data_IF_887527686219
#
_entry.id   IF_887527686219
#
_cell.length_a   1.000
_cell.length_b   1.000
_cell.length_c   1.000
_cell.angle_alpha   90.00
_cell.angle_beta   90.00
_cell.angle_gamma   90.00
#
_symmetry.space_group_name_H-M   'P 1'
#
loop_
_entity.id
_entity.type
_entity.pdbx_description
1 polymer ?
#
# COMPACT_ATOMS: atom_id res chain seq x y z
N UNK A 1 24.40 7.77 13.66
CA UNK A 1 24.42 5.95 14.38
C UNK A 1 23.27 5.95 15.38
N UNK A 2 22.86 5.09 15.15
CA UNK A 2 21.34 5.10 16.49
C UNK A 2 21.65 3.93 16.50
N UNK A 3 22.34 3.04 17.34
CA UNK A 3 21.98 1.76 17.97
C UNK A 3 20.35 1.74 18.64
N UNK A 4 20.43 1.02 17.61
CA UNK A 4 18.73 0.54 18.24
C UNK A 4 18.67 -0.55 19.58
N UNK A 5 18.35 -0.12 20.65
CA UNK A 5 18.92 -0.72 21.90
C UNK A 5 17.49 -1.39 22.03
N UNK A 6 17.54 -2.79 22.69
CA UNK A 6 16.35 -3.29 22.61
C UNK A 6 15.20 -2.44 23.78
N UNK A 7 15.46 -1.45 24.34
CA UNK A 7 14.63 -0.48 24.93
C UNK A 7 13.90 0.61 24.56
N UNK A 8 13.87 0.32 22.62
CA UNK A 8 13.07 0.96 22.24
C UNK A 8 11.66 -0.08 21.53
N UNK A 9 11.32 -1.14 21.92
CA UNK A 9 10.45 -2.04 21.37
C UNK A 9 9.35 -2.30 22.08
N UNK A 10 7.92 -2.41 22.05
CA UNK A 10 6.72 -2.85 22.56
C UNK A 10 6.40 -4.21 21.91
N UNK A 11 6.34 -4.88 22.53
CA UNK A 11 5.65 -6.50 21.83
C UNK A 11 4.27 -6.56 22.74
N UNK A 12 2.86 -7.10 21.87
CA UNK A 12 2.06 -7.36 22.65
C UNK A 12 1.82 -8.47 21.78
N UNK A 13 1.52 -9.42 22.38
CA UNK A 13 0.56 -10.81 21.66
C UNK A 13 -0.61 -10.73 21.07
N UNK A 14 -0.85 -11.59 20.16
CA UNK A 14 -1.92 -11.17 19.36
C UNK A 14 -2.57 -12.29 19.95
N UNK A 15 -4.27 -12.54 19.86
CA UNK A 15 -4.87 -13.77 20.11
C UNK A 15 -4.77 -14.67 18.63
N UNK A 16 -4.90 -14.40 17.58
CA UNK A 16 -5.30 -14.61 16.23
C UNK A 16 -3.87 -14.36 15.58
N UNK A 17 -4.15 -15.18 14.44
CA UNK A 17 -3.26 -15.73 13.20
C UNK A 17 -2.86 -14.42 12.43
N UNK A 18 -2.06 -13.21 12.42
CA UNK A 18 -1.95 -12.18 11.34
C UNK A 18 -1.67 -12.55 10.08
N UNK A 19 -2.21 -11.64 9.16
CA UNK A 19 -1.60 -11.50 7.59
C UNK A 19 -1.14 -10.55 7.30
N UNK A 20 -1.70 -9.31 7.46
CA UNK A 20 -1.07 -7.95 7.10
C UNK A 20 -1.13 -6.74 8.22
N UNK A 21 -0.47 -6.16 8.28
CA UNK A 21 -0.88 -4.67 8.89
C UNK A 21 -0.34 -3.63 8.13
N UNK A 22 -1.36 -2.72 8.30
CA UNK A 22 -1.35 -1.24 8.00
C UNK A 22 -1.54 -0.25 8.69
N UNK A 23 -0.65 0.93 8.51
CA UNK A 23 -1.53 2.55 8.87
C UNK A 23 -2.59 2.95 8.00
N UNK A 24 -3.40 4.00 8.94
CA UNK A 24 -4.63 4.66 8.03
C UNK A 24 -3.87 5.65 6.77
N UNK A 25 -4.60 5.38 6.07
CA UNK A 25 -3.86 5.90 4.33
C UNK A 25 -3.67 7.57 5.14
N UNK A 26 -2.55 8.38 4.23
CA UNK A 26 -2.43 9.63 4.12
C UNK A 26 -4.03 10.35 3.88
N UNK A 27 -4.56 11.73 4.26
CA UNK A 27 -5.83 12.18 4.06
C UNK A 27 -6.89 11.71 5.27
N UNK A 28 -6.75 10.63 5.96
CA UNK A 28 -7.21 9.88 7.21
C UNK A 28 -7.12 11.19 8.57
N UNK A 29 -8.28 11.13 9.16
CA UNK A 29 -8.22 12.39 9.98
C UNK A 29 -7.77 11.40 11.43
N UNK A 30 -7.74 10.30 11.47
CA UNK A 30 -7.32 9.32 12.11
C UNK A 30 -5.90 9.01 11.81
N UNK A 31 -4.87 9.49 11.21
CA UNK A 31 -3.75 8.78 10.98
C UNK A 31 -2.79 8.05 11.94
N UNK A 32 -2.84 8.16 13.11
CA UNK A 32 -2.55 7.15 14.12
C UNK A 32 -3.60 5.51 14.14
N UNK A 33 -3.98 5.68 14.00
CA UNK A 33 -4.50 4.23 13.88
C UNK A 33 -4.05 3.19 12.87
N UNK A 34 -3.60 2.04 13.23
CA UNK A 34 -3.57 0.93 12.44
C UNK A 34 -4.25 0.34 12.49
N UNK A 35 -4.45 -1.22 11.41
CA UNK A 35 -4.96 -1.81 11.15
C UNK A 35 -4.06 -3.36 11.08
N UNK A 36 -4.20 -4.61 11.88
CA UNK A 36 -4.00 -6.29 12.07
C UNK A 36 -5.39 -6.51 11.00
N UNK A 37 -4.85 -7.37 9.74
CA UNK A 37 -5.74 -8.15 9.24
C UNK A 37 -5.32 -9.72 9.48
N UNK A 38 -6.28 -10.52 9.99
CA UNK A 38 -6.02 -11.23 10.75
C UNK A 38 -7.01 -13.12 10.06
N UNK A 39 -6.94 -13.87 10.61
CA UNK A 39 -7.78 -15.31 10.32
C UNK A 39 -9.38 -15.07 10.44
N UNK A 40 -10.11 -14.01 11.05
CA UNK A 40 -10.93 -13.95 11.72
C UNK A 40 -11.92 -12.30 11.16
N UNK A 41 -11.01 -11.85 10.56
CA UNK A 41 -11.15 -10.40 10.54
C UNK A 41 -10.10 -9.31 10.87
N UNK A 42 -10.24 -8.00 10.94
CA UNK A 42 -9.22 -6.79 10.91
C UNK A 42 -9.23 -6.26 12.33
N UNK A 43 -8.18 -6.43 13.11
CA UNK A 43 -8.20 -5.43 14.74
C UNK A 43 -7.69 -4.64 14.66
N UNK A 44 -8.25 -3.20 15.13
CA UNK A 44 -7.40 -1.97 15.39
C UNK A 44 -6.99 -1.52 16.14
N UNK A 45 -5.87 -0.94 15.84
CA UNK A 45 -5.07 -0.78 17.30
C UNK A 45 -4.62 1.08 17.03
N UNK A 46 -4.37 1.64 18.30
CA UNK A 46 -4.11 2.90 18.57
C UNK A 46 -3.00 3.31 19.69
N UNK A 47 -1.80 3.99 18.72
CA UNK A 47 -0.55 3.91 19.82
C UNK A 47 -1.42 5.27 21.11
N UNK A 48 -1.26 4.50 22.25
CA UNK A 48 -1.11 5.61 23.52
C UNK A 48 -0.09 6.74 23.78
N UNK A 49 -1.01 8.07 24.38
CA UNK A 49 0.19 8.93 24.13
C UNK A 49 1.41 8.64 25.06
N UNK A 50 2.11 9.31 24.29
CA UNK A 50 3.70 9.16 25.05
C UNK A 50 3.76 8.79 26.84
N UNK A 51 4.12 7.61 26.81
CA UNK A 51 4.91 7.55 28.89
C UNK A 51 6.02 8.53 28.63
N UNK A 52 6.48 9.03 29.69
CA UNK A 52 7.87 9.55 29.96
C UNK A 52 8.76 8.86 29.69
N UNK A 53 9.08 7.67 29.54
CA UNK A 53 9.89 6.43 29.22
C UNK A 53 10.15 6.14 27.80
N UNK A 54 9.66 7.05 26.89
CA UNK A 54 10.15 6.63 25.74
C UNK A 54 9.19 5.67 24.84
N UNK A 55 8.77 4.61 25.32
CA UNK A 55 7.84 3.51 25.05
C UNK A 55 6.89 3.84 24.42
N UNK A 56 5.86 3.94 23.12
CA UNK A 56 4.76 3.80 22.67
C UNK A 56 3.90 2.34 23.03
N UNK A 57 3.13 2.46 24.23
CA UNK A 57 2.32 1.42 24.20
C UNK A 57 1.25 1.57 23.71
N UNK A 58 0.19 1.10 22.43
CA UNK A 58 -0.55 0.42 22.19
C UNK A 58 -1.80 -0.20 22.74
N UNK A 59 -3.26 0.65 22.11
CA UNK A 59 -4.24 -0.28 22.92
C UNK A 59 -4.95 -0.57 21.71
N UNK A 60 -5.32 -1.88 21.95
CA UNK A 60 -6.71 -2.77 20.91
C UNK A 60 -8.02 -1.30 20.79
N UNK A 61 -8.45 -0.88 20.11
CA UNK A 61 -9.78 -0.65 19.90
C UNK A 61 -10.97 -1.18 19.64
N UNK A 62 -10.81 -1.86 18.98
CA UNK A 62 -11.89 -3.01 18.20
C UNK A 62 -11.56 -3.86 17.20
N UNK A 63 -12.43 -5.25 16.93
CA UNK A 63 -12.29 -5.72 15.75
C UNK A 63 -13.59 -5.82 15.02
N UNK A 64 -13.39 -5.80 13.88
CA UNK A 64 -14.28 -5.72 12.71
C UNK A 64 -14.32 -7.68 12.30
N UNK A 65 -15.34 -8.35 12.54
CA UNK A 65 -15.26 -9.61 12.30
C UNK A 65 -15.79 -9.72 10.44
N UNK A 66 -14.87 -10.01 9.89
CA UNK A 66 -15.07 -10.53 7.78
C UNK A 66 -15.73 -12.14 7.84
N UNK A 67 -15.57 -12.82 9.07
CA UNK A 67 -15.66 -14.55 8.55
C UNK A 67 -14.62 -14.88 8.07
N UNK A 68 -13.49 -14.44 7.38
CA UNK A 68 -12.54 -15.23 6.75
C UNK A 68 -11.26 -14.36 6.94
N UNK A 69 -9.96 -15.05 6.54
CA UNK A 69 -8.95 -14.54 6.85
C UNK A 69 -8.93 -12.55 5.63
N UNK A 70 -8.50 -11.99 6.12
CA UNK A 70 -7.89 -10.47 5.70
C UNK A 70 -6.75 -10.37 5.35
N UNK A 71 -6.41 -10.79 3.80
CA UNK A 71 -4.83 -11.50 3.28
C UNK A 71 -4.01 -9.82 3.36
N UNK A 72 -4.71 -8.77 2.58
CA UNK A 72 -4.55 -7.25 2.20
C UNK A 72 -5.49 -6.28 2.70
N UNK A 73 -5.09 -5.12 2.78
CA UNK A 73 -6.07 -4.34 3.37
C UNK A 73 -4.79 -3.10 2.64
N UNK A 74 -6.07 -1.67 2.79
CA UNK A 74 -5.55 -0.07 3.01
C UNK A 74 -7.23 0.52 3.59
N UNK A 75 -7.11 1.55 4.27
CA UNK A 75 -8.32 1.89 4.79
C UNK A 75 -7.94 3.29 5.13
N UNK A 76 -8.95 4.02 5.28
CA UNK A 76 -9.26 5.54 5.73
C UNK A 76 -10.01 5.90 7.21
N UNK A 77 -9.39 6.60 8.12
CA UNK A 77 -10.11 6.39 9.21
C UNK A 77 -10.61 7.97 9.72
N UNK A 78 -11.77 8.25 9.69
CA UNK A 78 -12.46 9.00 10.13
C UNK A 78 -13.17 9.49 11.06
N UNK A 79 -12.84 10.79 11.86
CA UNK A 79 -13.44 10.99 13.13
C UNK A 79 -14.81 11.41 12.88
N UNK A 80 -15.69 10.78 13.52
CA UNK A 80 -17.51 10.96 13.85
C UNK A 80 -17.35 12.48 14.41
N UNK A 81 -18.02 13.14 13.92
CA UNK A 81 -18.61 14.50 14.65
C UNK A 81 -18.99 13.82 16.13
N UNK A 82 -18.74 15.12 17.40
CA UNK A 82 -19.24 14.92 18.23
C UNK A 82 -20.79 14.97 18.22
N UNK A 83 -21.55 13.99 18.55
CA UNK A 83 -22.82 13.98 19.22
C UNK A 83 -22.43 15.15 20.37
N UNK A 84 -23.38 15.89 20.39
CA UNK A 84 -23.83 17.17 21.29
C UNK A 84 -23.87 17.14 23.33
N UNK A 85 -23.46 15.45 23.28
CA UNK A 85 -23.33 14.93 24.46
C UNK A 85 -22.00 15.82 25.46
N UNK A 86 -22.64 16.44 26.62
CA UNK A 86 -22.33 17.42 27.39
C UNK A 86 -20.69 16.70 28.28
N UNK A 87 -21.04 15.47 28.36
CA UNK A 87 -20.28 14.91 29.15
C UNK A 87 -18.78 14.57 28.40
N UNK A 88 -17.82 15.08 28.90
CA UNK A 88 -16.73 15.14 28.57
C UNK A 88 -15.21 13.70 28.36
N UNK A 89 -15.81 12.84 28.17
CA UNK A 89 -14.68 11.98 28.05
C UNK A 89 -14.60 11.42 26.34
N UNK A 90 -13.29 12.02 25.91
CA UNK A 90 -13.23 11.62 24.50
C UNK A 90 -13.03 10.33 24.18
N UNK A 91 -14.77 9.58 24.16
CA UNK A 91 -15.01 8.62 23.42
C UNK A 91 -15.15 8.99 21.60
N UNK A 92 -14.88 9.29 21.04
CA UNK A 92 -14.75 10.01 19.28
C UNK A 92 -15.00 9.09 18.43
N UNK A 93 -16.09 8.53 18.22
CA UNK A 93 -16.40 7.07 17.58
C UNK A 93 -15.49 7.55 16.06
N UNK A 94 -15.12 6.39 15.39
CA UNK A 94 -14.38 5.96 14.82
C UNK A 94 -15.31 5.27 13.16
N UNK A 95 -14.98 6.11 12.14
CA UNK A 95 -15.79 6.04 11.09
C UNK A 95 -14.59 5.26 10.22
N UNK A 96 -14.16 3.60 9.44
CA UNK A 96 -13.75 3.38 8.66
C UNK A 96 -14.23 3.32 7.33
N UNK A 97 -13.11 3.81 5.81
CA UNK A 97 -13.57 2.83 5.11
C UNK A 97 -12.02 2.13 4.39
N UNK A 98 -12.27 0.49 4.84
CA UNK A 98 -11.62 -0.24 4.26
C UNK A 98 -11.52 -0.69 2.86
N UNK A 99 -10.47 -1.15 2.71
CA UNK A 99 -10.45 -1.72 1.25
C UNK A 99 -9.94 -3.00 1.44
N UNK A 100 -10.48 -4.44 1.46
CA UNK A 100 -9.56 -5.49 1.52
C UNK A 100 -9.78 -7.03 0.89
N UNK A 101 -8.98 -7.58 0.97
CA UNK A 101 -8.73 -8.94 -0.16
C UNK A 101 -9.06 -10.16 1.20
N UNK A 102 -9.74 -10.97 0.92
CA UNK A 102 -9.42 -11.92 2.02
C UNK A 102 -9.61 -13.42 0.96
N UNK A 103 -9.92 -14.46 1.97
CA UNK A 103 -9.13 -16.09 1.44
C UNK A 103 -10.00 -16.47 0.44
N UNK A 104 -11.16 -15.83 -0.20
CA UNK A 104 -11.97 -16.16 -0.85
C UNK A 104 -12.13 -15.34 -2.29
N UNK A 105 -10.82 -15.19 -2.59
CA UNK A 105 -10.24 -14.32 -3.95
C UNK A 105 -10.95 -12.52 -3.84
N UNK A 106 -11.86 -12.49 -2.89
CA UNK A 106 -12.89 -11.42 -3.13
C UNK A 106 -12.13 -10.33 -2.56
N UNK A 107 -12.28 -8.84 -2.77
CA UNK A 107 -12.47 -7.36 -2.89
C UNK A 107 -13.39 -7.02 -1.90
N UNK A 108 -13.16 -6.24 -1.01
CA UNK A 108 -14.39 -5.73 -0.07
C UNK A 108 -14.19 -4.52 -0.05
N UNK A 109 -15.41 -3.59 0.18
CA UNK A 109 -15.12 -2.14 0.85
C UNK A 109 -16.07 -2.63 2.00
N UNK A 110 -15.81 -2.19 2.93
CA UNK A 110 -16.29 -2.18 4.10
C UNK A 110 -16.47 -0.92 4.90
N UNK A 111 -17.52 -0.46 5.43
CA UNK A 111 -17.47 0.53 6.11
C UNK A 111 -17.94 0.14 7.28
N UNK A 112 -17.09 0.84 7.95
CA UNK A 112 -17.40 0.42 9.84
C UNK A 112 -17.84 1.89 10.45
N UNK A 113 -19.01 1.60 11.19
CA UNK A 113 -18.63 2.48 12.62
C UNK A 113 -17.94 1.65 13.84
N UNK A 114 -17.13 1.97 14.47
CA UNK A 114 -15.88 1.32 15.27
C UNK A 114 -16.43 -0.17 15.13
N UNK A 115 -16.62 -0.89 15.50
CA UNK A 115 -17.05 -2.63 15.35
C UNK A 115 -17.82 -2.88 14.84
N UNK A 116 -19.41 -2.19 14.44
CA UNK A 116 -20.23 -2.27 13.50
C UNK A 116 -19.98 -2.32 11.91
N UNK A 117 -19.83 -2.95 11.30
CA UNK A 117 -19.98 -3.19 9.84
C UNK A 117 -21.72 -2.64 9.41
N UNK A 118 -21.46 -1.44 8.98
CA UNK A 118 -22.48 0.08 8.42
C UNK A 118 -22.54 -0.77 7.78
N UNK A 119 -22.14 -0.86 6.03
CA UNK A 119 -22.28 -0.93 4.69
C UNK A 119 -21.04 -2.20 4.48
N UNK A 120 -21.26 -3.27 3.40
CA UNK A 120 -20.34 -3.55 2.95
C UNK A 120 -20.79 -4.01 1.44
N UNK A 121 -19.60 -3.65 0.52
CA UNK A 121 -19.57 -4.07 -0.73
C UNK A 121 -18.99 -4.92 -0.99
N UNK A 122 -18.97 -6.07 -1.96
CA UNK A 122 -18.09 -7.66 -2.12
C UNK A 122 -17.86 -7.18 -3.93
N UNK A 123 -16.84 -7.70 -3.70
CA UNK A 123 -16.99 -8.12 -5.44
C UNK A 123 -15.87 -9.23 -5.70
N UNK A 124 -16.48 -10.69 -6.48
CA UNK A 124 -16.09 -11.26 -6.64
C UNK A 124 -17.12 -12.19 -7.64
N UNK A 125 -16.42 -13.46 -7.83
CA UNK A 125 -17.36 -14.89 -8.19
C UNK A 125 -16.15 -14.32 -10.03
N UNK A 126 -17.51 -14.55 -11.10
CA UNK A 126 -16.90 -14.51 -12.34
C UNK A 126 -16.49 -12.51 -12.42
N UNK A 127 -17.21 -11.68 -12.06
CA UNK A 127 -16.82 -10.47 -11.88
C UNK A 127 -15.39 -9.91 -11.10
N UNK A 128 -14.95 -10.83 -10.66
CA UNK A 128 -13.66 -10.65 -9.57
C UNK A 128 -12.29 -11.07 -10.14
N UNK A 129 -11.22 -11.00 -9.38
CA UNK A 129 -10.70 -11.89 -9.60
C UNK A 129 -10.73 -13.68 -9.62
N UNK A 130 -10.38 -14.44 -10.50
CA UNK A 130 -9.95 -15.92 -10.97
C UNK A 130 -9.03 -16.39 -10.21
N UNK A 131 -8.09 -15.77 -9.45
CA UNK A 131 -7.12 -16.21 -8.78
C UNK A 131 -6.82 -15.47 -7.23
N UNK A 132 -6.01 -15.66 -6.51
CA UNK A 132 -5.34 -14.95 -5.78
C UNK A 132 -4.77 -13.47 -5.57
N UNK A 133 -5.83 -12.75 -4.94
CA UNK A 133 -5.38 -11.62 -4.84
C UNK A 133 -3.84 -10.98 -4.20
N UNK A 134 -3.19 -10.81 -4.64
CA UNK A 134 -2.00 -10.65 -4.01
C UNK A 134 -1.76 -8.86 -3.66
N UNK A 135 -2.19 -7.82 -3.69
CA UNK A 135 -2.65 -6.92 -3.11
C UNK A 135 -3.55 -5.82 -3.92
N UNK A 136 -3.98 -5.18 -2.93
CA UNK A 136 -4.85 -3.59 -2.52
C UNK A 136 -4.84 -2.76 -1.86
N UNK A 137 -5.04 -1.04 -2.96
CA UNK A 137 -5.71 0.23 -2.13
C UNK A 137 -6.42 0.42 -2.53
N UNK A 138 -6.90 1.73 -1.75
CA UNK A 138 -7.67 2.77 -2.01
C UNK A 138 -7.65 3.72 -1.72
N UNK A 139 -8.30 4.75 -2.59
CA UNK A 139 -8.08 6.20 -2.52
C UNK A 139 -9.38 7.24 -2.33
N UNK A 140 -9.64 7.74 -2.21
CA UNK A 140 -11.13 8.51 -2.12
C UNK A 140 -10.60 9.75 -3.01
N UNK A 141 -11.92 10.50 -4.12
CA UNK A 141 -12.01 11.03 -4.87
C UNK A 141 -12.94 11.72 -4.14
N UNK A 142 -12.45 13.37 -4.31
CA UNK A 142 -13.28 14.96 -3.29
C UNK A 142 -14.03 15.53 -4.83
N UNK A 143 -14.79 15.86 -4.60
CA UNK A 143 -15.50 16.78 -5.80
C UNK A 143 -14.94 17.99 -5.44
N UNK A 144 -14.83 19.25 -5.79
CA UNK A 144 -14.67 20.97 -6.17
C UNK A 144 -15.19 21.57 -4.55
N UNK A 145 -16.09 20.52 -3.97
CA UNK A 145 -17.08 21.39 -2.97
C UNK A 145 -16.43 20.25 -1.76
N UNK A 146 -15.11 19.62 -1.97
CA UNK A 146 -14.91 18.90 -0.55
C UNK A 146 -15.89 17.39 -0.18
N UNK A 147 -16.98 17.43 -1.19
CA UNK A 147 -17.34 16.40 -0.80
C UNK A 147 -16.43 15.09 -1.30
N UNK A 148 -16.94 13.89 -0.41
CA UNK A 148 -16.69 12.27 -1.11
C UNK A 148 -17.48 12.81 -2.00
N UNK A 149 -16.34 12.03 -3.39
CA UNK A 149 -17.62 11.78 -4.71
C UNK A 149 -17.30 9.92 -4.50
N UNK A 150 -15.98 9.87 -4.94
CA UNK A 150 -16.00 8.03 -4.94
C UNK A 150 -14.77 7.73 -4.05
N UNK A 151 -15.02 6.55 -3.69
CA UNK A 151 -14.16 5.44 -3.13
C UNK A 151 -13.91 5.06 -4.80
N UNK A 152 -12.08 4.66 -4.92
CA UNK A 152 -11.41 4.08 -5.89
C UNK A 152 -10.49 3.02 -5.38
N UNK A 153 -10.83 1.70 -5.92
CA UNK A 153 -10.33 0.59 -5.21
C UNK A 153 -9.11 -0.06 -6.57
N UNK A 154 -8.07 -0.66 -6.50
CA UNK A 154 -7.25 -0.97 -7.32
C UNK A 154 -7.02 -2.58 -6.67
N UNK A 155 -7.26 -3.04 -7.24
CA UNK A 155 -6.38 -4.92 -6.75
C UNK A 155 -5.70 -5.53 -8.23
N UNK A 156 -4.84 -6.27 -7.95
CA UNK A 156 -4.21 -7.14 -8.39
C UNK A 156 -3.62 -8.70 -7.94
N UNK A 157 -3.68 -9.61 -8.92
CA UNK A 157 -3.70 -10.81 -8.67
C UNK A 157 -3.14 -11.93 -9.30
N UNK A 158 -2.91 -13.47 -9.64
CA UNK A 158 -1.94 -14.60 -10.20
C UNK A 158 -2.96 -14.85 -11.43
N UNK A 159 -4.28 -14.05 -11.73
CA UNK A 159 -4.85 -14.39 -12.77
C UNK A 159 -5.00 -13.23 -14.06
N UNK A 160 -3.43 -12.75 -13.58
CA UNK A 160 -2.68 -11.42 -14.67
C UNK A 160 -3.85 -10.32 -14.79
N UNK A 161 -4.34 -9.84 -13.81
CA UNK A 161 -5.67 -8.40 -13.91
C UNK A 161 -4.85 -7.80 -13.10
N UNK A 162 -5.46 -6.44 -13.52
CA UNK A 162 -5.44 -5.21 -12.80
C UNK A 162 -6.84 -4.58 -12.79
N UNK A 163 -7.96 -4.52 -11.27
CA UNK A 163 -9.05 -4.39 -11.56
C UNK A 163 -8.99 -2.91 -11.24
N UNK A 164 -9.81 -2.45 -11.56
CA UNK A 164 -10.12 -0.58 -10.62
C UNK A 164 -11.47 -0.93 -10.76
N UNK A 165 -12.01 -0.95 -9.46
CA UNK A 165 -13.44 -0.52 -8.92
C UNK A 165 -13.56 0.60 -8.18
N UNK A 166 -14.31 1.20 -9.31
CA UNK A 166 -15.34 2.74 -8.33
C UNK A 166 -16.31 2.79 -7.88
N UNK A 167 -16.56 3.14 -6.81
CA UNK A 167 -18.27 3.39 -6.20
C UNK A 167 -18.28 4.96 -5.52
N UNK A 168 -19.26 4.97 -6.25
CA UNK A 168 -20.12 6.62 -5.84
C UNK A 168 -21.30 6.05 -6.00
N UNK A 169 -22.21 7.49 -5.53
CA UNK A 169 -24.07 7.51 -5.48
C UNK A 169 -24.56 7.11 -6.42
N UNK A 170 -23.48 7.01 -8.15
CA UNK A 170 -24.42 6.34 -9.27
C UNK A 170 -24.05 5.09 -9.06
N UNK A 171 -23.48 4.25 -8.63
CA UNK A 171 -23.72 3.16 -8.56
C UNK A 171 -22.24 2.61 -9.07
N UNK A 172 -21.77 1.16 -8.70
CA UNK A 172 -20.00 0.75 -8.91
C UNK A 172 -19.67 0.77 -10.52
N UNK A 173 -18.65 1.00 -11.05
CA UNK A 173 -17.99 1.07 -12.17
C UNK A 173 -16.83 0.52 -12.41
N UNK A 174 -16.47 -0.97 -13.20
CA UNK A 174 -15.86 -1.70 -12.97
C UNK A 174 -14.80 -1.48 -14.06
N UNK A 175 -13.34 -1.73 -14.22
CA UNK A 175 -12.81 -2.27 -15.49
C UNK A 175 -11.79 -3.07 -15.06
N UNK A 176 -11.53 -3.97 -15.60
CA UNK A 176 -10.62 -5.48 -15.86
C UNK A 176 -9.27 -4.58 -17.05
N UNK A 177 -8.04 -4.91 -16.86
CA UNK A 177 -6.93 -4.38 -17.62
C UNK A 177 -5.71 -5.78 -17.26
N UNK A 178 -5.73 -6.18 -18.44
CA UNK A 178 -4.94 -7.86 -18.82
C UNK A 178 -3.32 -7.03 -18.50
N UNK A 179 -2.21 -7.81 -17.43
CA UNK A 179 -1.24 -8.07 -17.46
C UNK A 179 -0.57 -8.95 -18.04
N UNK A 180 0.88 -9.01 -18.37
CA UNK A 180 1.69 -9.96 -19.51
C UNK A 180 2.33 -10.77 -18.22
N UNK A 181 2.37 -10.70 -16.75
CA UNK A 181 2.23 -11.74 -15.74
C UNK A 181 1.47 -11.37 -14.63
N UNK A 182 1.51 -12.19 -13.83
CA UNK A 182 0.62 -11.88 -12.54
C UNK A 182 0.96 -10.85 -11.43
N UNK A 183 0.51 -9.99 -11.24
CA UNK A 183 0.23 -8.52 -10.49
C UNK A 183 0.53 -8.58 -8.98
N UNK A 184 2.00 -8.09 -8.63
CA UNK A 184 2.21 -8.35 -6.94
C UNK A 184 1.85 -7.36 -6.47
N UNK A 185 1.94 -6.50 -6.84
CA UNK A 185 1.88 -4.83 -5.55
C UNK A 185 0.83 -4.04 -6.57
N UNK A 186 0.17 -2.97 -6.03
CA UNK A 186 -0.58 -2.22 -6.61
C UNK A 186 -0.75 -1.29 -5.94
N UNK A 187 -0.39 0.47 -5.90
CA UNK A 187 -0.33 1.23 -5.19
C UNK A 187 -0.79 2.73 -6.04
N UNK A 188 -2.01 3.35 -5.31
CA UNK A 188 -2.33 4.66 -5.73
C UNK A 188 -1.20 6.16 -5.30
N UNK A 189 -0.76 6.87 -6.27
CA UNK A 189 -0.36 8.08 -6.06
C UNK A 189 -1.36 8.70 -5.35
N UNK A 190 -0.83 9.26 -3.96
CA UNK A 190 -1.24 10.06 -3.30
C UNK A 190 -1.24 11.75 -3.71
N UNK A 191 -0.28 11.87 -4.50
CA UNK A 191 -0.36 13.66 -4.60
C UNK A 191 -0.62 13.54 -5.92
N UNK A 192 -0.93 12.74 -6.90
CA UNK A 192 -2.03 12.82 -8.09
C UNK A 192 -2.68 11.45 -8.57
N UNK A 193 -4.28 11.34 -7.60
CA UNK A 193 -4.91 10.25 -7.58
C UNK A 193 -5.32 9.68 -8.69
N UNK A 194 -5.49 10.19 -10.20
CA UNK A 194 -5.31 9.24 -11.07
C UNK A 194 -4.25 8.52 -11.68
N UNK A 195 -2.94 8.65 -11.17
CA UNK A 195 -2.11 7.64 -11.46
C UNK A 195 -2.32 6.54 -10.53
N UNK A 196 -1.50 5.01 -11.15
CA UNK A 196 -1.30 3.60 -10.22
C UNK A 196 -0.20 3.45 -10.89
N UNK A 197 0.73 2.83 -9.54
CA UNK A 197 1.47 2.11 -10.14
C UNK A 197 1.54 0.59 -9.81
N UNK A 198 1.92 -0.43 -10.90
CA UNK A 198 1.54 -1.74 -10.58
C UNK A 198 2.72 -2.69 -10.92
N UNK A 199 3.08 -3.42 -10.51
CA UNK A 199 4.38 -4.26 -10.26
C UNK A 199 3.91 -5.85 -10.52
N UNK A 200 4.36 -6.48 -11.97
CA UNK A 200 4.46 -7.24 -12.39
C UNK A 200 5.58 -8.45 -11.61
N UNK A 201 5.10 -9.73 -11.72
CA UNK A 201 5.92 -10.70 -11.13
C UNK A 201 7.13 -10.72 -11.96
N UNK A 202 7.21 -10.71 -13.35
CA UNK A 202 8.07 -10.58 -14.27
C UNK A 202 9.32 -9.94 -14.29
N UNK A 203 9.08 -8.62 -12.93
CA UNK A 203 10.06 -7.76 -12.96
C UNK A 203 9.39 -6.13 -13.85
N UNK A 204 8.08 -6.40 -14.74
CA UNK A 204 7.69 -5.04 -15.42
C UNK A 204 6.97 -3.97 -14.19
N UNK A 205 7.50 -2.84 -13.89
CA UNK A 205 7.09 -2.21 -13.29
C UNK A 205 5.82 -1.10 -14.40
N UNK A 206 4.98 -0.54 -14.03
CA UNK A 206 4.02 0.19 -15.06
C UNK A 206 3.33 1.46 -14.05
N UNK A 207 2.94 2.88 -14.91
CA UNK A 207 2.04 3.51 -14.30
C UNK A 207 1.34 3.72 -15.39
N UNK A 208 0.13 3.71 -14.85
CA UNK A 208 -1.27 3.44 -15.66
C UNK A 208 -1.87 4.51 -14.76
N UNK A 209 -2.71 5.60 -16.25
CA UNK A 209 -3.73 6.34 -15.50
C UNK A 209 -5.13 5.85 -15.52
N UNK A 210 -5.86 5.56 -14.64
CA UNK A 210 -6.82 5.30 -14.39
C UNK A 210 -8.25 5.75 -15.24
N UNK A 211 -7.75 7.01 -15.08
CA UNK A 211 -8.85 8.44 -16.07
C UNK A 211 -8.87 8.65 -17.37
N UNK A 212 -7.41 8.69 -18.03
CA UNK A 212 -7.46 8.53 -19.59
C UNK A 212 -8.17 7.97 -19.92
N UNK A 213 -8.94 8.68 -21.47
CA UNK A 213 -9.84 7.61 -21.70
C UNK A 213 -9.37 6.74 -22.85
N UNK A 214 -9.84 5.63 -22.27
CA UNK A 214 -10.03 4.20 -23.18
C UNK A 214 -10.79 3.94 -22.51
N UNK A 215 -11.43 3.58 -20.94
CA UNK A 215 -12.80 3.14 -20.10
C UNK A 215 -13.68 4.18 -20.36
N UNK A 216 -14.64 3.47 -21.80
CA UNK A 216 -16.02 3.76 -21.63
C UNK A 216 -16.70 3.16 -20.86
N UNK A 217 -17.01 3.42 -20.06
CA UNK A 217 -17.46 3.50 -18.51
C UNK A 217 -18.80 2.45 -19.38
N UNK A 218 -18.62 1.11 -19.51
CA UNK A 218 -20.55 0.68 -19.89
C UNK A 218 -21.36 0.60 -18.34
N UNK A 219 -22.21 1.65 -19.12
CA UNK A 219 -22.93 1.93 -17.81
C UNK A 219 -24.02 -0.08 -17.41
N UNK A 220 -23.55 -0.77 -16.77
CA UNK A 220 -23.94 -2.20 -16.93
C UNK A 220 -24.40 -2.84 -15.32
N UNK A 221 -25.64 -3.29 -15.14
CA UNK A 221 -26.02 -3.36 -14.10
C UNK A 221 -25.35 -4.90 -13.68
N UNK A 222 -25.00 -5.24 -12.22
CA UNK A 222 -24.08 -5.53 -11.67
C UNK A 222 -23.94 -7.71 -12.53
N UNK A 223 -24.59 -7.77 -13.52
CA UNK A 223 -25.04 -9.18 -13.92
C UNK A 223 -24.70 -9.29 -15.46
N UNK A 224 -23.73 -8.37 -16.12
CA UNK A 224 -22.79 -8.37 -17.10
C UNK A 224 -21.17 -8.44 -17.31
N UNK A 225 -20.76 -9.24 -18.28
CA UNK A 225 -19.72 -10.04 -18.33
C UNK A 225 -18.23 -8.67 -18.68
N UNK A 226 -17.44 -8.75 -17.65
CA UNK A 226 -16.21 -8.32 -18.01
C UNK A 226 -15.62 -7.76 -19.72
N UNK A 227 -16.06 -6.57 -19.64
CA UNK A 227 -15.27 -6.04 -21.03
C UNK A 227 -13.35 -5.47 -21.13
N UNK A 228 -13.07 -6.83 -21.46
CA UNK A 228 -11.54 -6.59 -21.60
C UNK A 228 -11.05 -5.35 -22.51
N UNK A 229 -10.96 -4.11 -22.36
CA UNK A 229 -11.08 -3.30 -23.25
C UNK A 229 -9.15 -3.78 -23.73
N UNK A 230 -8.72 -3.98 -24.59
CA UNK A 230 -7.50 -4.24 -25.49
C UNK A 230 -7.11 -2.85 -25.90
N UNK A 231 -7.84 -2.13 -26.80
CA UNK A 231 -7.98 -1.10 -27.81
C UNK A 231 -6.98 -0.07 -27.17
N UNK A 232 -6.83 0.68 -26.36
CA UNK A 232 -6.02 1.81 -25.82
C UNK A 232 -5.37 1.46 -24.07
N UNK A 233 -4.01 1.64 -24.56
CA UNK A 233 -3.13 1.06 -23.36
C UNK A 233 -3.25 2.11 -22.16
N UNK A 234 -3.82 2.74 -21.38
CA UNK A 234 -3.32 3.78 -20.63
C UNK A 234 -2.28 3.46 -19.34
N UNK A 235 -1.43 2.80 -20.08
CA UNK A 235 0.08 2.67 -19.50
C UNK A 235 1.01 4.01 -19.75
N UNK A 236 1.03 5.06 -18.74
CA UNK A 236 1.53 6.10 -18.86
C UNK A 236 2.97 5.99 -19.37
N UNK A 237 3.87 4.89 -18.10
CA UNK A 237 5.33 4.32 -18.38
C UNK A 237 5.63 2.90 -18.25
N UNK A 238 6.46 1.87 -18.74
CA UNK A 238 6.93 0.92 -17.94
C UNK A 238 8.42 0.74 -18.15
N UNK A 239 8.53 0.36 -16.73
CA UNK A 239 9.85 0.15 -16.59
C UNK A 239 10.39 -1.34 -16.40
N UNK A 240 11.59 -1.66 -16.30
CA UNK A 240 11.74 -2.87 -16.19
C UNK A 240 12.82 -2.76 -14.79
N UNK A 241 12.65 -3.34 -13.49
CA UNK A 241 13.55 -3.32 -12.33
C UNK A 241 14.10 -4.66 -12.78
N UNK A 242 14.02 -5.20 -13.60
CA UNK A 242 14.97 -6.42 -13.93
C UNK A 242 16.21 -5.86 -15.20
N UNK A 243 16.73 -4.84 -14.35
CA UNK A 243 17.93 -4.32 -15.67
C UNK A 243 19.33 -5.44 -16.01
N UNK A 244 19.51 -5.43 -17.34
CA UNK A 244 20.29 -5.79 -17.85
C UNK A 244 20.78 -6.92 -17.19
N UNK A 245 21.04 -7.48 -16.01
CA UNK A 245 21.53 -9.21 -15.32
C UNK A 245 20.95 -9.73 -14.92
N UNK A 246 19.85 -10.29 -15.40
CA UNK A 246 18.62 -11.42 -14.72
C UNK A 246 18.94 -12.66 -15.11
N UNK A 247 19.02 -13.01 -14.30
CA UNK A 247 18.60 -14.94 -14.51
C UNK A 247 16.81 -15.24 -14.43
N UNK A 248 16.62 -15.61 -15.29
CA UNK A 248 15.17 -15.38 -15.98
C UNK A 248 14.28 -16.31 -14.54
N UNK A 249 14.77 -16.25 -12.77
CA UNK A 249 14.53 -16.52 -11.51
C UNK A 249 13.96 -15.64 -10.86
N UNK A 250 14.68 -14.34 -11.18
CA UNK A 250 14.31 -13.32 -10.31
C UNK A 250 13.01 -12.93 -10.50
N UNK A 251 11.98 -13.11 -9.60
CA UNK A 251 10.21 -12.22 -9.25
C UNK A 251 10.43 -11.00 -8.66
N UNK A 252 9.93 -10.26 -9.17
CA UNK A 252 9.23 -8.66 -8.63
C UNK A 252 8.47 -9.60 -7.36
N UNK A 253 9.15 -9.09 -5.89
CA UNK A 253 8.50 -8.61 -4.59
C UNK A 253 7.58 -7.54 -4.60
N UNK A 254 7.58 -6.28 -5.08
CA UNK A 254 7.10 -5.17 -4.90
C UNK A 254 7.64 -3.94 -5.49
N UNK A 255 6.53 -2.94 -5.80
CA UNK A 255 7.18 -1.65 -6.52
C UNK A 255 6.49 -0.36 -5.77
N UNK A 256 6.84 0.49 -4.95
CA UNK A 256 5.92 1.57 -4.36
C UNK A 256 6.57 3.07 -4.96
N UNK A 257 5.52 3.58 -4.45
CA UNK A 257 5.78 5.02 -4.38
C UNK A 257 6.64 6.03 -3.62
N UNK A 258 7.99 6.54 -3.96
CA UNK A 258 8.78 6.96 -3.07
C UNK A 258 8.63 8.40 -2.70
N UNK A 259 9.48 8.65 -1.24
CA UNK A 259 9.56 10.62 -1.26
C UNK A 259 7.89 10.94 -1.09
N UNK A 260 7.92 12.34 -0.39
CA UNK A 260 6.57 13.20 0.15
C UNK A 260 5.99 13.70 -1.02
N UNK A 261 5.95 13.32 -2.03
CA UNK A 261 5.70 13.84 -3.21
C UNK A 261 5.35 12.86 -4.36
N UNK A 262 5.70 12.01 -3.92
CA UNK A 262 5.50 10.09 -4.35
C UNK A 262 6.18 10.40 -5.96
N UNK A 263 7.03 11.26 -6.20
CA UNK A 263 7.44 11.20 -7.52
C UNK A 263 9.09 10.53 -8.12
N UNK A 264 9.34 9.57 -7.14
CA UNK A 264 10.36 8.29 -7.26
C UNK A 264 9.85 6.90 -7.16
N UNK A 265 10.10 6.26 -7.57
CA UNK A 265 9.56 5.00 -8.09
C UNK A 265 10.56 4.00 -7.36
N UNK A 266 10.42 3.13 -6.69
CA UNK A 266 11.21 2.06 -5.64
C UNK A 266 10.58 0.81 -6.10
N UNK A 267 11.44 -0.22 -6.56
CA UNK A 267 11.20 -1.69 -6.99
C UNK A 267 12.37 -2.50 -6.08
N UNK A 268 11.82 -3.73 -5.82
CA UNK A 268 13.04 -4.54 -5.25
C UNK A 268 12.49 -5.72 -6.05
N UNK A 269 13.07 -6.74 -6.14
CA UNK A 269 13.23 -8.37 -5.90
C UNK A 269 13.02 -8.93 -4.90
N UNK A 270 12.62 -10.37 -5.25
CA UNK A 270 12.77 -11.25 -4.37
C UNK A 270 14.15 -11.99 -3.77
N UNK A 271 14.97 -11.64 -4.47
CA UNK A 271 16.20 -11.75 -4.26
C UNK A 271 17.25 -10.82 -3.28
N UNK A 272 16.47 -9.38 -2.98
CA UNK A 272 17.19 -8.55 -2.29
C UNK A 272 17.70 -7.62 -3.41
N UNK A 273 17.77 -7.36 -4.64
CA UNK A 273 17.74 -6.47 -5.65
C UNK A 273 17.50 -5.09 -5.93
N UNK A 274 17.32 -4.29 -6.14
CA UNK A 274 16.82 -2.67 -5.88
C UNK A 274 16.70 -1.83 -7.22
N UNK A 275 15.89 -1.30 -7.51
CA UNK A 275 16.08 -0.05 -8.54
C UNK A 275 15.47 0.95 -8.38
N UNK A 276 15.73 2.14 -8.49
CA UNK A 276 14.61 3.59 -7.89
C UNK A 276 14.89 4.65 -9.10
N UNK A 277 13.71 5.03 -9.59
CA UNK A 277 13.58 6.06 -10.63
C UNK A 277 13.45 7.04 -9.70
N UNK A 278 13.54 8.35 -10.66
CA UNK A 278 13.14 9.57 -10.36
C UNK A 278 12.21 10.09 -11.90
N UNK A 279 11.22 9.88 -11.89
CA UNK A 279 10.60 10.27 -12.81
C UNK A 279 10.14 11.99 -12.85
N UNK A 280 9.55 12.41 -12.21
CA UNK A 280 8.85 13.40 -12.08
C UNK A 280 9.64 14.28 -11.53
N UNK A 281 9.92 15.62 -11.66
CA UNK A 281 10.64 16.84 -10.67
C UNK A 281 9.61 17.28 -9.26
N UNK A 282 10.36 17.46 -8.55
CA UNK A 282 9.43 18.15 -7.23
C UNK A 282 9.04 19.00 -7.73
N UNK A 283 9.41 20.16 -8.45
CA UNK A 283 9.07 21.34 -8.83
C UNK A 283 7.22 21.07 -9.83
N UNK A 284 7.56 20.03 -10.18
CA UNK A 284 6.16 19.62 -11.50
C UNK A 284 4.68 19.25 -10.63
N UNK A 285 5.09 19.05 -8.91
CA UNK A 285 3.77 18.36 -8.55
C UNK A 285 3.30 20.05 -8.17
N UNK A 286 4.10 21.21 -8.15
CA UNK A 286 3.67 22.15 -7.13
C UNK A 286 2.61 23.04 -7.93
N UNK A 287 2.30 22.52 -9.53
CA UNK A 287 1.53 23.25 -10.53
C UNK A 287 0.07 22.67 -10.50
N UNK A 288 -0.28 21.42 -10.32
CA UNK A 288 -1.70 20.52 -10.35
C UNK A 288 -1.94 19.73 -11.72
N UNK A 289 -0.93 20.66 -12.57
CA UNK A 289 -0.65 19.71 -14.16
C UNK A 289 0.89 19.25 -14.16
N UNK A 290 1.00 18.01 -13.45
CA UNK A 290 2.09 17.25 -13.66
C UNK A 290 2.11 16.88 -15.29
N UNK A 291 1.44 17.28 -16.00
CA UNK A 291 2.35 16.91 -17.43
C UNK A 291 3.37 16.66 -17.45
N UNK A 292 4.00 15.64 -18.26
CA UNK A 292 5.37 15.44 -18.41
C UNK A 292 5.37 16.96 -19.13
N UNK A 293 6.99 17.54 -18.70
CA UNK A 293 7.16 19.25 -19.10
C UNK A 293 7.22 18.89 -20.97
N UNK A 294 6.09 19.43 -21.25
CA UNK A 294 5.46 19.37 -22.80
C UNK A 294 6.49 20.93 -23.34
N UNK A 295 7.90 20.65 -23.18
CA UNK A 295 8.37 21.22 -24.19
C UNK A 295 8.83 20.84 -25.62
N UNK A 296 7.56 21.70 -26.01
CA UNK A 296 7.38 21.29 -27.47
C UNK A 296 7.23 19.66 -27.97
N UNK A 297 6.31 18.77 -27.40
CA UNK A 297 5.45 17.76 -27.99
C UNK A 297 6.58 16.61 -28.10
N UNK A 298 7.55 16.48 -27.23
CA UNK A 298 8.80 15.75 -27.60
C UNK A 298 9.33 15.10 -25.99
N UNK A 299 9.11 14.12 -25.65
CA UNK A 299 9.86 14.05 -24.11
C UNK A 299 11.26 14.07 -24.39
N UNK A 300 11.68 14.66 -23.67
CA UNK A 300 13.46 14.87 -23.58
C UNK A 300 13.85 12.71 -23.20
N UNK A 301 15.09 12.86 -24.28
CA UNK A 301 14.87 11.37 -24.42
C UNK A 301 15.56 10.72 -23.24
N UNK A 302 15.11 10.68 -22.54
CA UNK A 302 15.35 9.87 -20.88
C UNK A 302 15.21 8.66 -20.81
N UNK A 303 16.90 8.11 -20.68
CA UNK A 303 16.95 6.82 -20.42
C UNK A 303 16.16 6.20 -19.68
N UNK A 304 15.14 5.20 -19.82
CA UNK A 304 14.41 4.89 -18.59
C UNK A 304 15.08 3.60 -17.62
N UNK A 305 16.73 3.81 -17.98
CA UNK A 305 17.37 2.99 -16.66
C UNK A 305 17.05 3.88 -15.34
N UNK A 306 17.32 2.80 -14.26
CA UNK A 306 17.18 3.27 -12.92
C UNK A 306 18.48 4.46 -12.96
N UNK A 307 17.73 5.21 -11.82
CA UNK A 307 18.79 6.45 -11.23
C UNK A 307 19.73 5.75 -9.99
N UNK A 308 19.36 4.84 -9.81
CA UNK A 308 19.97 4.25 -8.81
C UNK A 308 19.48 2.65 -8.68
N UNK A 309 20.13 1.68 -8.48
CA UNK A 309 20.42 0.40 -8.20
C UNK A 309 21.33 -0.19 -7.00
N UNK A 310 20.96 -1.40 -6.40
CA UNK A 310 21.79 -2.08 -5.81
C UNK A 310 21.08 -3.27 -4.93
N UNK A 311 21.71 -3.82 -4.12
CA UNK A 311 21.09 -4.78 -3.19
C UNK A 311 20.95 -5.04 -1.93
N UNK A 312 20.19 -5.66 -0.93
CA UNK A 312 19.80 -5.42 0.21
C UNK A 312 20.95 -6.35 0.44
N UNK A 313 21.25 -6.91 2.16
CA UNK A 313 21.81 -7.93 3.02
C UNK A 313 21.57 -9.25 2.97
N UNK A 314 20.09 -9.07 2.70
CA UNK A 314 19.43 -10.38 2.86
C UNK A 314 19.05 -11.20 1.42
N UNK A 315 19.12 -12.93 1.52
CA UNK A 315 18.42 -13.48 0.40
C UNK A 315 17.20 -13.50 0.39
N UNK A 316 15.98 -13.53 -0.03
CA UNK A 316 14.74 -13.94 0.39
C UNK A 316 14.48 -12.54 0.94
N UNK A 317 13.78 -11.52 0.02
CA UNK A 317 12.97 -10.36 0.55
C UNK A 317 11.90 -10.09 0.06
N UNK A 318 10.90 -11.77 0.35
CA UNK A 318 9.72 -11.77 0.52
C UNK A 318 8.76 -10.82 0.26
N UNK A 319 8.17 -10.13 1.02
CA UNK A 319 7.60 -8.55 1.47
C UNK A 319 7.75 -7.20 1.11
N UNK A 320 9.01 -7.31 -0.07
CA UNK A 320 9.36 -6.48 -0.93
C UNK A 320 9.92 -4.85 -0.24
N UNK A 321 10.11 -3.67 -0.53
CA UNK A 321 10.63 -2.51 0.15
C UNK A 321 9.08 -2.01 0.55
N UNK A 322 9.71 -1.24 1.96
CA UNK A 322 8.49 -0.33 2.48
C UNK A 322 9.36 1.01 2.55
N UNK A 323 8.86 1.93 1.25
CA UNK A 323 9.26 2.87 0.70
C UNK A 323 8.93 3.92 2.08
N UNK A 324 10.27 4.97 2.70
CA UNK A 324 9.75 5.51 3.89
C UNK A 324 8.70 6.66 3.24
N UNK A 325 8.24 7.23 4.25
CA UNK A 325 6.63 8.38 4.01
C UNK A 325 7.26 9.58 3.33
N UNK A 326 8.75 10.00 3.61
CA UNK A 326 9.12 11.09 3.48
C UNK A 326 10.38 11.36 2.84
N UNK A 327 11.38 10.12 2.96
CA UNK A 327 12.54 10.15 2.51
C UNK A 327 12.97 9.47 1.35
N UNK A 328 13.00 10.18 0.06
CA UNK A 328 12.65 9.36 -1.04
C UNK A 328 13.95 8.14 -1.32
N UNK A 329 14.73 8.61 -0.85
CA UNK A 329 16.09 7.83 -0.65
C UNK A 329 16.50 6.82 0.51
N UNK A 330 15.12 6.56 1.01
CA UNK A 330 15.32 5.35 2.35
C UNK A 330 13.65 4.99 2.32
N UNK A 331 14.26 3.47 2.47
CA UNK A 331 13.49 2.35 2.56
C UNK A 331 13.91 1.28 3.42
N UNK A 332 12.74 0.61 4.09
CA UNK A 332 12.73 -0.85 4.73
C UNK A 332 12.82 -2.16 4.03
N UNK A 333 13.37 -3.21 4.39
CA UNK A 333 13.41 -4.33 3.54
C UNK A 333 13.43 -5.12 4.77
N UNK A 334 12.82 -6.43 4.83
CA UNK A 334 12.55 -7.67 5.88
C UNK A 334 13.64 -9.21 4.95
N UNK A 335 14.14 -9.50 5.76
CA UNK A 335 14.56 -11.21 5.75
C UNK A 335 13.51 -11.84 6.53
N UNK A 336 12.15 -11.81 6.48
CA UNK A 336 10.83 -12.32 6.65
C UNK A 336 10.96 -13.94 7.26
N UNK A 337 11.71 -14.76 6.96
CA UNK A 337 11.67 -16.24 7.51
C UNK A 337 13.00 -16.16 8.85
N UNK A 338 14.04 -14.91 8.95
CA UNK A 338 14.84 -14.74 9.79
C UNK A 338 14.70 -14.06 10.92
N UNK A 339 13.44 -13.23 10.96
CA UNK A 339 13.03 -11.93 11.72
C UNK A 339 13.54 -11.12 11.77
N UNK A 340 14.35 -10.48 10.53
CA UNK A 340 15.65 -9.30 10.59
C UNK A 340 14.72 -8.32 9.65
N UNK A 341 15.30 -6.93 9.83
CA UNK A 341 14.61 -6.02 9.26
C UNK A 341 16.28 -4.84 9.01
N UNK A 342 16.08 -4.32 7.38
CA UNK A 342 17.12 -3.40 7.29
C UNK A 342 16.92 -2.74 6.84
N UNK A 343 17.15 -1.23 7.36
CA UNK A 343 17.42 -0.21 6.70
C UNK A 343 17.94 0.19 5.78
N UNK A 344 17.64 0.60 4.32
CA UNK A 344 18.14 0.80 2.77
C UNK A 344 18.46 2.52 2.84
N UNK A 345 19.65 3.03 2.33
CA UNK A 345 19.55 4.37 1.77
C UNK A 345 20.12 4.45 0.28
N UNK A 346 19.67 4.83 -0.33
CA UNK A 346 19.62 4.43 -1.73
C UNK A 346 20.83 5.36 -2.68
N UNK A 347 21.70 6.17 -1.47
CA UNK A 347 22.29 6.77 -1.42
C UNK A 347 23.88 6.33 -1.49
N UNK A 348 23.61 5.11 -0.83
CA UNK A 348 24.49 4.11 -0.08
C UNK A 348 24.81 2.87 -0.48
N UNK A 349 24.25 2.35 -1.65
CA UNK A 349 24.11 1.15 -1.86
C UNK A 349 24.70 -0.08 -1.26
N UNK A 350 25.78 0.19 -0.64
CA UNK A 350 26.92 -0.53 -0.19
C UNK A 350 27.27 -0.53 1.00
N UNK A 351 26.99 0.72 1.51
CA UNK A 351 27.02 0.94 3.18
C UNK A 351 25.96 -0.36 4.01
N UNK A 352 26.93 -1.15 3.91
CA UNK A 352 26.72 -2.55 5.58
C UNK A 352 26.36 -1.71 6.69
N UNK A 353 26.42 -0.01 6.87
CA UNK A 353 26.60 0.43 7.92
C UNK A 353 25.30 0.87 8.84
N UNK A 354 24.26 0.52 8.45
CA UNK A 354 23.10 -0.09 9.63
C UNK A 354 22.88 -1.07 9.73
N UNK A 355 23.14 -1.49 11.16
CA UNK A 355 23.08 -2.80 11.40
C UNK A 355 21.80 -3.16 11.41
N UNK A 356 21.10 -4.66 10.98
CA UNK A 356 19.71 -4.94 11.17
C UNK A 356 19.36 -4.90 12.26
N UNK A 357 17.51 -4.58 12.56
CA UNK A 357 17.27 -4.71 13.58
C UNK A 357 16.69 -6.32 13.44
N UNK A 358 17.25 -7.44 14.32
CA UNK A 358 16.87 -8.72 14.69
C UNK A 358 15.71 -8.92 15.71
N UNK A 359 14.33 -9.46 15.52
CA UNK A 359 13.30 -9.83 15.85
C UNK A 359 13.10 -11.21 16.60
N UNK A 360 13.99 -12.25 16.04
CA UNK A 360 14.27 -13.69 16.45
C UNK A 360 13.21 -13.98 16.38
N UNK A 361 11.78 -13.94 15.42
CA UNK A 361 11.00 -14.57 14.98
C UNK A 361 10.32 -13.93 13.55
N UNK A 362 9.45 -15.12 12.84
CA UNK A 362 9.54 -15.04 11.35
C UNK A 362 8.32 -13.28 11.59
N UNK A 363 8.18 -12.60 10.63
CA UNK A 363 8.04 -11.78 10.10
C UNK A 363 6.62 -11.60 9.05
N UNK A 364 5.60 -11.20 9.67
CA UNK A 364 4.23 -11.56 8.73
C UNK A 364 4.19 -10.49 7.89
N UNK A 365 4.33 -8.66 8.07
CA UNK A 365 3.93 -7.64 7.37
C UNK A 365 4.89 -6.90 8.07
N UNK A 366 4.61 -5.75 7.48
CA UNK A 366 5.66 -4.16 7.99
C UNK A 366 4.91 -3.15 7.40
N UNK A 367 4.34 -1.81 8.06
CA UNK A 367 3.76 -0.56 7.85
C UNK A 367 4.49 0.22 8.40
N UNK A 368 5.04 1.60 7.62
CA UNK A 368 5.48 3.09 8.50
C UNK A 368 4.70 3.62 9.15
N UNK A 369 4.52 4.10 10.17
CA UNK A 369 3.84 5.06 10.79
C UNK A 369 3.51 6.42 9.81
N UNK A 370 3.05 7.21 9.94
CA UNK A 370 2.18 8.61 9.16
C UNK A 370 3.41 9.49 8.90
N UNK A 371 4.18 9.14 10.62
CA UNK A 371 5.39 10.55 11.28
C UNK A 371 6.52 9.90 10.81
N UNK A 372 6.68 8.68 9.93
CA UNK A 372 7.49 7.91 9.79
C UNK A 372 8.68 7.89 10.77
N UNK A 373 8.67 7.92 12.25
CA UNK A 373 9.64 7.47 13.42
C UNK A 373 9.38 6.38 13.57
N UNK A 374 8.69 5.52 13.30
CA UNK A 374 8.19 3.88 13.67
C UNK A 374 7.82 3.42 12.43
N UNK A 375 8.05 1.99 12.84
CA UNK A 375 7.36 0.92 11.62
C UNK A 375 6.72 -0.22 12.57
N UNK A 376 5.20 -0.52 12.11
CA UNK A 376 4.79 -1.68 13.13
C UNK A 376 5.45 -3.02 12.07
N UNK A 377 5.17 -3.68 13.44
CA UNK A 377 5.38 -5.16 12.27
C UNK A 377 4.73 -6.09 13.24
N UNK A 378 4.46 -6.58 12.24
CA UNK A 378 3.41 -7.99 12.92
C UNK A 378 4.46 -9.28 12.57
N UNK A 379 4.43 -10.07 13.62
CA UNK A 379 5.27 -11.43 13.46
C UNK A 379 4.42 -12.66 14.04
N UNK A 380 4.98 -13.57 14.00
CA UNK A 380 4.11 -15.13 14.24
C UNK A 380 3.76 -14.58 15.84
N UNK A 381 4.79 -14.13 16.51
CA UNK A 381 3.94 -14.17 18.39
C UNK A 381 3.67 -12.61 18.35
N UNK A 382 3.39 -11.92 17.62
CA UNK A 382 2.73 -10.68 18.42
C UNK A 382 3.14 -9.47 17.13
N UNK A 383 2.77 -8.54 17.75
CA UNK A 383 2.69 -7.08 17.43
C UNK A 383 3.87 -6.09 17.96
N UNK A 384 4.26 -5.51 17.16
CA UNK A 384 6.00 -4.97 17.47
C UNK A 384 6.31 -3.44 16.75
N UNK A 385 5.95 -2.56 18.02
CA UNK A 385 6.70 -1.28 17.47
C UNK A 385 8.04 -0.88 17.45
N UNK A 386 8.66 -0.82 16.25
CA UNK A 386 10.11 0.01 15.94
C UNK A 386 10.74 0.91 15.60
N UNK A 387 11.62 1.65 16.33
CA UNK A 387 12.35 2.83 16.04
C UNK A 387 13.18 2.72 15.42
N UNK A 388 13.33 2.90 13.84
CA UNK A 388 14.42 2.54 13.28
C UNK A 388 15.19 4.25 13.18
#
# INVERSE_FOLDING_TARGET
MVSISQQNRIRQPLEVFPYTIKWALPGSSQPDIFAVGHETGITFYKPTAKPSTGAWPFRQLFTVATGLPTLHLAFYAHKTAPDSSENGEENSSCTLSIACACQDNSVRLIFTQDAEITSQHTFGGTSGHQNFVNDVDIIEIYSADQTLDEHVIASVGDDNTLIVWRVSDNGPVLAGYTLASPGVSVRFCRSDARRLLVGERNGQVRVFDWTSSGASASSSTADEVMEIEDSQRPWIVSLSASGVQVNAADTLGSAEWSGEHQNSILAMCKNGNWSCWELWSSKDSAQGAGEFAEVNGTLPSRNLLPNAMGSTSFSGTVLGARAHPYYARLFATASAARGSLQLVSVDRPHATDVDPVFLNTPIVDMSWHSTARQLAVVTHLGLELVRL
#
